data_IF_609410461526
#
_entry.id   IF_609410461526
#
_cell.length_a   1.000
_cell.length_b   1.000
_cell.length_c   1.000
_cell.angle_alpha   90.00
_cell.angle_beta   90.00
_cell.angle_gamma   90.00
#
_symmetry.space_group_name_H-M   'P 1'
#
loop_
_entity.id
_entity.type
_entity.pdbx_description
1 polymer ?
#
# COMPACT_ATOMS: atom_id res chain seq x y z
N UNK A 1 14.74 -1.93 8.54
CA UNK A 1 15.20 -2.80 7.48
C UNK A 1 16.59 -1.83 6.85
N UNK A 2 17.47 -2.72 6.70
CA UNK A 2 18.35 -2.20 6.27
C UNK A 2 18.17 -2.56 4.59
N UNK A 3 19.84 -1.60 3.68
CA UNK A 3 19.12 -0.52 2.08
C UNK A 3 19.08 -2.20 1.17
N UNK A 4 19.79 -3.22 1.84
CA UNK A 4 19.89 -4.86 0.93
C UNK A 4 19.00 -5.63 1.71
N UNK A 5 18.37 -5.38 2.49
CA UNK A 5 17.10 -6.59 3.24
C UNK A 5 16.47 -6.68 2.24
N UNK A 6 15.61 -7.87 2.37
CA UNK A 6 14.73 -8.47 1.11
C UNK A 6 13.30 -8.41 2.19
N UNK A 7 13.65 -7.75 3.53
CA UNK A 7 12.38 -7.76 4.27
C UNK A 7 11.44 -6.19 3.91
N UNK A 8 12.10 -5.67 3.58
CA UNK A 8 11.43 -4.76 2.76
C UNK A 8 10.07 -4.85 1.84
N UNK A 9 10.58 -5.70 0.94
CA UNK A 9 9.76 -5.74 -0.39
C UNK A 9 9.29 -6.87 0.29
N UNK A 10 8.88 -7.58 1.13
CA UNK A 10 8.41 -8.64 1.74
C UNK A 10 7.42 -8.02 2.84
N UNK A 11 7.58 -7.11 3.65
CA UNK A 11 6.56 -5.90 4.35
C UNK A 11 5.89 -5.21 3.43
N UNK A 12 5.77 -5.13 2.03
CA UNK A 12 5.29 -4.18 1.36
C UNK A 12 4.27 -5.35 0.64
N UNK A 13 4.60 -6.63 0.45
CA UNK A 13 3.81 -7.47 -0.02
C UNK A 13 2.66 -7.42 0.90
N UNK A 14 3.39 -7.97 2.18
CA UNK A 14 2.16 -7.97 3.39
C UNK A 14 1.09 -7.21 3.42
N UNK A 15 1.03 -6.10 3.15
CA UNK A 15 0.55 -5.40 3.57
C UNK A 15 -0.76 -4.91 2.66
N UNK A 16 -1.14 -6.17 1.15
CA UNK A 16 -2.24 -6.78 0.87
C UNK A 16 -3.02 -7.04 1.43
N UNK A 17 -2.34 -7.80 2.74
CA UNK A 17 -4.02 -8.40 3.87
C UNK A 17 -4.68 -6.97 4.01
N UNK A 18 -4.22 -6.15 4.41
CA UNK A 18 -5.24 -4.97 4.73
C UNK A 18 -6.60 -4.79 3.74
N UNK A 19 -6.04 -5.40 2.44
CA UNK A 19 -7.19 -5.20 1.31
C UNK A 19 -8.34 -6.17 1.96
N UNK A 20 -8.29 -7.25 2.38
CA UNK A 20 -9.67 -7.82 2.91
C UNK A 20 -9.94 -7.44 4.05
N UNK A 21 -9.38 -7.21 4.49
CA UNK A 21 -9.87 -6.65 5.91
C UNK A 21 -10.53 -5.83 6.02
N UNK A 22 -10.21 -4.25 5.13
CA UNK A 22 -11.03 -2.96 4.71
C UNK A 22 -12.79 -4.02 4.24
N UNK A 23 -12.40 -4.95 3.15
CA UNK A 23 -13.70 -5.24 2.69
C UNK A 23 -14.63 -5.62 3.45
N UNK A 24 -14.15 -6.47 4.74
CA UNK A 24 -14.76 -7.39 6.01
C UNK A 24 -15.42 -6.16 6.99
N UNK A 25 -15.05 -5.22 6.75
CA UNK A 25 -15.66 -4.08 7.86
C UNK A 25 -16.74 -3.59 7.54
N UNK A 26 -17.23 -2.70 8.22
CA UNK A 26 -19.13 -2.47 8.11
C UNK A 26 -19.18 -1.19 6.91
N UNK A 27 -18.96 -1.73 5.91
CA UNK A 27 -19.10 -0.59 4.49
C UNK A 27 -20.18 -0.97 3.80
N UNK A 28 -21.36 0.74 3.88
CA UNK A 28 -22.76 0.06 3.44
C UNK A 28 -22.79 1.50 2.07
N UNK A 29 -23.61 0.32 1.38
CA UNK A 29 -24.39 -0.57 1.07
C UNK A 29 -23.55 -1.58 0.18
N UNK A 30 -23.98 -2.85 0.51
CA UNK A 30 -23.13 -4.09 -0.05
C UNK A 30 -23.90 -5.03 -0.46
N UNK A 31 -23.29 -5.89 -1.12
CA UNK A 31 -23.98 -6.90 -2.11
C UNK A 31 -23.83 -8.47 -1.93
N UNK A 32 -22.48 -8.89 -1.91
CA UNK A 32 -21.95 -9.88 -2.13
C UNK A 32 -21.24 -10.40 -1.18
N UNK A 33 -21.01 -9.78 0.23
CA UNK A 33 -19.84 -9.60 1.09
C UNK A 33 -20.21 -9.66 2.78
N UNK A 34 -20.51 -10.95 3.44
CA UNK A 34 -21.00 -10.36 5.09
C UNK A 34 -20.10 -9.80 5.70
N UNK A 35 -20.49 -8.47 6.55
CA UNK A 35 -20.16 -8.03 7.73
C UNK A 35 -19.52 -8.73 8.67
N UNK A 36 -18.26 -9.15 9.10
CA UNK A 36 -17.69 -9.27 10.02
C UNK A 36 -17.04 -8.58 11.13
N UNK A 37 -16.76 -7.46 10.62
CA UNK A 37 -16.62 -6.62 11.55
C UNK A 37 -17.21 -5.69 11.59
N UNK A 38 -18.43 -5.29 12.34
CA UNK A 38 -19.72 -4.37 12.72
C UNK A 38 -18.94 -3.21 13.21
N UNK A 39 -18.22 -2.85 13.96
CA UNK A 39 -17.55 -1.84 14.28
C UNK A 39 -16.59 -0.86 14.46
N UNK A 40 -17.11 0.24 13.77
CA UNK A 40 -15.97 1.36 13.50
C UNK A 40 -14.91 1.36 13.98
N UNK A 41 -14.34 0.83 15.57
CA UNK A 41 -13.31 0.79 16.35
C UNK A 41 -12.07 -0.09 15.00
N UNK A 42 -12.46 -0.84 14.37
CA UNK A 42 -11.97 -1.73 13.86
C UNK A 42 -11.63 -1.69 12.24
N UNK A 43 -12.30 -0.84 11.81
CA UNK A 43 -11.52 -0.06 10.49
C UNK A 43 -10.92 0.90 11.11
N UNK A 44 -11.20 2.02 11.87
CA UNK A 44 -10.28 2.71 12.91
C UNK A 44 -8.41 2.41 12.87
N UNK A 45 -8.78 1.18 13.93
CA UNK A 45 -6.98 0.38 14.27
C UNK A 45 -6.52 0.10 12.86
N UNK A 46 -7.22 -0.50 11.86
CA UNK A 46 -6.91 -0.96 10.71
C UNK A 46 -6.53 -0.30 9.67
N UNK A 47 -6.79 1.44 9.84
CA UNK A 47 -6.90 2.01 8.74
C UNK A 47 -5.36 2.88 9.65
N UNK A 48 -5.34 3.40 10.61
CA UNK A 48 -3.76 3.43 11.17
C UNK A 48 -2.82 2.91 11.02
N UNK A 49 -2.71 1.23 10.84
CA UNK A 49 -1.92 0.22 10.65
C UNK A 49 -1.21 0.67 8.95
N UNK A 50 -2.40 0.81 8.41
CA UNK A 50 -2.40 1.11 6.45
C UNK A 50 -1.67 1.92 6.51
N UNK A 51 -2.06 3.03 6.93
CA UNK A 51 -1.38 4.31 6.88
C UNK A 51 -0.04 4.49 7.52
N UNK A 52 0.32 4.38 8.48
CA UNK A 52 1.41 4.40 8.91
C UNK A 52 2.68 3.39 8.27
N UNK A 53 1.86 2.31 8.03
CA UNK A 53 2.97 1.22 7.32
C UNK A 53 3.32 1.20 5.71
N UNK A 54 1.89 2.10 5.17
CA UNK A 54 2.54 3.18 3.98
C UNK A 54 3.53 4.25 3.77
N UNK A 55 3.03 5.49 4.90
CA UNK A 55 4.28 6.22 5.44
C UNK A 55 5.73 5.91 5.58
N UNK A 56 5.92 5.12 6.21
CA UNK A 56 7.52 4.40 6.72
C UNK A 56 8.06 3.43 5.46
N UNK A 57 6.76 2.98 5.06
CA UNK A 57 7.38 1.88 3.92
C UNK A 57 7.58 2.28 2.77
N UNK A 58 7.42 3.62 2.07
CA UNK A 58 7.65 4.61 0.95
C UNK A 58 8.58 5.49 1.38
N UNK A 59 8.71 5.83 2.06
CA UNK A 59 9.63 6.81 2.79
C UNK A 59 11.15 5.40 2.62
N UNK A 60 11.00 4.65 3.33
CA UNK A 60 12.10 4.00 2.85
C UNK A 60 12.35 3.57 1.67
N UNK A 61 11.50 2.87 0.94
CA UNK A 61 11.54 2.69 -0.88
C UNK A 61 12.77 4.07 -1.44
N UNK A 62 11.34 5.12 -1.44
CA UNK A 62 12.40 6.24 -2.03
C UNK A 62 14.05 6.74 -1.18
N UNK A 63 14.23 6.55 0.08
CA UNK A 63 15.85 6.74 0.48
C UNK A 63 16.59 5.74 0.21
N UNK A 64 16.12 4.60 -0.34
CA UNK A 64 16.92 3.49 -0.92
C UNK A 64 17.06 3.22 -2.12
N UNK A 65 15.95 3.30 -2.85
CA UNK A 65 16.45 3.06 -4.41
C UNK A 65 17.07 3.77 -4.69
N UNK A 66 17.46 4.98 -4.69
CA UNK A 66 18.49 5.87 -5.34
C UNK A 66 20.23 5.24 -4.84
N UNK A 67 19.83 5.11 -3.29
CA UNK A 67 21.06 4.70 -3.00
C UNK A 67 22.01 3.02 -3.32
N UNK A 68 21.02 2.54 -4.36
CA UNK A 68 21.47 1.38 -5.17
C UNK A 68 21.74 1.19 -6.23
N UNK A 69 21.85 2.45 -7.30
CA UNK A 69 22.97 3.13 -8.47
C UNK A 69 23.66 3.24 -7.91
N UNK A 70 24.52 3.78 -9.10
CA UNK A 70 25.71 4.54 -8.92
C UNK A 70 25.35 6.08 -8.87
N UNK A 71 26.40 6.64 -8.40
CA UNK A 71 25.78 8.16 -8.25
C UNK A 71 25.82 9.01 -8.93
N UNK A 72 26.33 8.67 -9.85
CA UNK A 72 25.46 9.84 -11.49
C UNK A 72 24.11 9.08 -12.15
N UNK A 73 23.62 7.94 -11.46
CA UNK A 73 22.28 7.30 -12.22
C UNK A 73 21.30 7.34 -11.27
N UNK A 74 21.89 7.99 -10.06
CA UNK A 74 20.48 8.49 -8.81
C UNK A 74 19.87 9.47 -8.80
N UNK A 75 19.78 10.40 -9.52
CA UNK A 75 18.96 11.28 -10.09
C UNK A 75 18.04 10.32 -11.40
N UNK A 76 18.38 9.81 -12.35
CA UNK A 76 17.40 8.81 -13.40
C UNK A 76 16.59 8.13 -12.42
N UNK A 77 17.34 7.66 -11.29
CA UNK A 77 17.01 6.21 -10.65
C UNK A 77 15.44 7.26 -9.61
N UNK A 78 15.75 7.93 -9.51
CA UNK A 78 14.73 8.91 -8.80
C UNK A 78 13.46 9.20 -9.23
N UNK A 79 14.12 9.47 -10.56
CA UNK A 79 12.66 9.72 -11.43
C UNK A 79 12.28 8.47 -11.56
N UNK A 80 12.52 7.72 -11.84
CA UNK A 80 12.10 6.45 -12.47
C UNK A 80 11.17 5.69 -11.46
N UNK A 81 11.65 5.71 -10.16
CA UNK A 81 10.40 5.59 -8.86
C UNK A 81 9.38 6.16 -8.63
N UNK A 82 9.75 7.93 -8.91
CA UNK A 82 8.51 8.88 -9.12
C UNK A 82 7.48 8.04 -9.61
N UNK A 83 7.55 7.55 -11.21
CA UNK A 83 6.91 7.31 -12.16
C UNK A 83 6.26 6.46 -11.82
N UNK A 84 6.93 4.95 -11.12
CA UNK A 84 6.40 3.90 -10.68
C UNK A 84 5.80 4.73 -9.69
N UNK A 85 5.81 5.14 -8.79
CA UNK A 85 4.66 5.07 -7.64
C UNK A 85 3.75 6.37 -8.07
N UNK A 86 3.07 6.86 -9.37
CA UNK A 86 2.30 7.63 -9.46
C UNK A 86 1.92 6.73 -10.59
N UNK A 87 1.88 5.61 -11.44
CA UNK A 87 1.25 4.50 -11.78
C UNK A 87 0.59 3.86 -10.34
N UNK A 88 1.83 3.57 -9.67
CA UNK A 88 0.65 2.54 -8.43
C UNK A 88 -0.37 3.18 -8.41
N UNK A 89 -0.24 4.36 -7.98
CA UNK A 89 -1.66 5.28 -7.72
C UNK A 89 -2.30 5.20 -8.70
N UNK A 90 -2.45 5.19 -9.46
CA UNK A 90 -3.28 5.40 -11.08
C UNK A 90 -3.56 3.85 -11.13
N UNK A 91 -3.20 2.66 -11.28
CA UNK A 91 -4.00 1.46 -10.90
C UNK A 91 -4.69 1.49 -9.87
N UNK A 92 -4.04 1.65 -8.42
CA UNK A 92 -4.87 1.84 -7.07
C UNK A 92 -6.19 2.06 -7.68
N UNK A 93 -6.10 3.58 -8.20
CA UNK A 93 -7.59 4.13 -8.51
C UNK A 93 -8.27 3.52 -9.55
N UNK A 94 -8.03 2.55 -10.35
CA UNK A 94 -8.49 1.75 -11.41
C UNK A 94 -8.92 0.67 -10.24
N UNK A 95 -8.45 -0.28 -9.99
CA UNK A 95 -8.65 -1.44 -9.10
C UNK A 95 -9.58 -1.00 -7.93
N UNK A 96 -9.78 0.10 -7.36
CA UNK A 96 -10.82 0.81 -6.06
C UNK A 96 -12.29 0.74 -7.22
N UNK A 97 -12.59 0.79 -8.54
CA UNK A 97 -13.89 0.74 -8.73
C UNK A 97 -14.21 -0.95 -9.09
N UNK A 98 -13.02 -1.85 -9.29
CA UNK A 98 -14.05 -2.80 -9.10
C UNK A 98 -13.92 -3.93 -7.87
N UNK A 99 -12.91 -3.15 -6.67
CA UNK A 99 -13.31 -3.91 -5.49
C UNK A 99 -14.87 -3.16 -4.91
N UNK A 100 -15.03 -1.87 -5.29
CA UNK A 100 -16.49 -1.07 -4.99
C UNK A 100 -17.52 -2.23 -5.46
N UNK A 101 -17.66 -2.85 -6.78
CA UNK A 101 -18.39 -3.65 -7.53
C UNK A 101 -18.73 -5.07 -6.54
N UNK A 102 -17.36 -5.47 -6.07
CA UNK A 102 -17.58 -6.96 -4.94
C UNK A 102 -17.97 -6.59 -3.72
N UNK A 103 -18.16 -5.22 -3.05
CA UNK A 103 -18.82 -5.11 -1.92
C UNK A 103 -19.71 -4.47 -1.89
#
# INVERSE_FOLDING_TARGET
PGKDSKLLPIMVAARLVFLPLFMLCNVMPRSYLPVYLAHDAWYICIMVFFALSNGYLASLCMCFGPKKVNVHEAETAGAIMAFFLSLGLALGAGFSFLLRILV
#
